data_IF_294517545445
#
_entry.id   IF_294517545445
#
_cell.length_a   1.000
_cell.length_b   1.000
_cell.length_c   1.000
_cell.angle_alpha   90.00
_cell.angle_beta   90.00
_cell.angle_gamma   90.00
#
_symmetry.space_group_name_H-M   'P 1'
#
loop_
_entity.id
_entity.type
_entity.pdbx_description
1 polymer ?
#
# COMPACT_ATOMS: atom_id res chain seq x y z
N UNK A 1 -6.81 -17.03 -0.15
CA UNK A 1 -5.34 -17.79 -1.25
C UNK A 1 -5.16 -17.05 -2.93
N UNK A 2 -5.95 -17.62 -3.77
CA UNK A 2 -6.68 -16.73 -4.82
C UNK A 2 -6.23 -15.69 -5.20
N UNK A 3 -6.31 -14.50 -4.35
CA UNK A 3 -6.13 -13.14 -4.81
C UNK A 3 -4.70 -13.01 -4.65
N UNK A 4 -3.88 -13.90 -3.66
CA UNK A 4 -2.49 -13.41 -3.48
C UNK A 4 -1.81 -14.14 -4.49
N UNK A 5 -2.13 -15.48 -4.63
CA UNK A 5 -1.88 -15.86 -6.13
C UNK A 5 -2.09 -15.27 -7.66
N UNK A 6 -2.87 -14.42 -7.42
CA UNK A 6 -3.52 -14.12 -8.69
C UNK A 6 -2.24 -11.99 -8.86
N UNK A 7 -2.15 -11.91 -7.34
CA UNK A 7 -1.40 -10.64 -7.46
C UNK A 7 0.07 -10.99 -7.90
N UNK A 8 0.34 -12.14 -7.37
CA UNK A 8 2.38 -12.68 -7.62
C UNK A 8 2.64 -12.85 -8.90
N UNK A 9 1.44 -13.65 -9.80
CA UNK A 9 1.19 -13.80 -10.94
C UNK A 9 1.47 -12.32 -11.99
N UNK A 10 0.90 -11.23 -11.58
CA UNK A 10 0.32 -10.20 -11.77
C UNK A 10 1.73 -9.06 -11.80
N UNK A 11 2.54 -9.37 -10.67
CA UNK A 11 3.96 -9.22 -10.16
C UNK A 11 4.95 -9.16 -11.16
N UNK A 12 5.24 -7.48 -12.14
CA UNK A 12 6.08 -8.01 -12.82
C UNK A 12 5.54 -8.00 -14.27
N UNK A 13 4.78 -8.24 -14.75
CA UNK A 13 4.13 -8.36 -15.81
C UNK A 13 3.18 -6.92 -16.23
N UNK A 14 2.98 -6.11 -15.10
CA UNK A 14 2.31 -4.76 -15.48
C UNK A 14 3.22 -3.58 -14.64
N UNK A 15 2.34 -2.53 -14.73
CA UNK A 15 2.86 -1.74 -13.90
C UNK A 15 2.21 -1.87 -12.11
N UNK A 16 3.07 -1.18 -11.46
CA UNK A 16 2.65 -1.78 -9.73
C UNK A 16 1.53 -0.71 -9.66
N UNK A 17 1.25 0.16 -10.00
CA UNK A 17 -0.17 1.66 -9.84
C UNK A 17 -0.97 0.53 -10.63
N UNK A 18 -1.30 -0.12 -11.48
CA UNK A 18 -1.86 -0.80 -12.25
C UNK A 18 -2.19 -2.13 -11.33
N UNK A 19 -1.53 -2.80 -11.16
CA UNK A 19 -1.58 -4.08 -9.73
C UNK A 19 -2.17 -3.63 -8.91
N UNK A 20 -1.33 -2.44 -8.07
CA UNK A 20 -2.04 -1.73 -6.73
C UNK A 20 -3.78 -1.92 -7.16
N UNK A 21 -4.51 -0.94 -8.09
CA UNK A 21 -5.64 -0.89 -8.43
C UNK A 21 -6.39 -2.06 -8.55
N UNK A 22 -5.74 -2.87 -9.31
CA UNK A 22 -6.57 -3.90 -9.61
C UNK A 22 -6.72 -5.36 -8.78
N UNK A 23 -5.33 -5.29 -8.04
CA UNK A 23 -5.78 -6.33 -6.93
C UNK A 23 -5.74 -5.89 -5.24
N UNK A 24 -5.71 -4.58 -5.06
CA UNK A 24 -5.68 -3.88 -3.74
C UNK A 24 -7.22 -2.81 -3.66
N UNK A 25 -7.66 -2.50 -4.59
CA UNK A 25 -8.11 -1.27 -4.79
C UNK A 25 -7.64 -0.36 -4.17
N UNK A 26 -6.40 -0.11 -4.49
CA UNK A 26 -5.95 1.02 -4.59
C UNK A 26 -4.92 2.05 -5.15
N UNK A 27 -4.48 3.28 -4.72
CA UNK A 27 -4.80 4.00 -6.03
C UNK A 27 -3.15 4.85 -5.93
N UNK A 28 -2.36 4.39 -5.92
CA UNK A 28 -0.70 4.69 -5.71
C UNK A 28 -0.58 6.21 -6.29
N UNK A 29 -1.17 6.49 -7.42
CA UNK A 29 -1.13 7.92 -8.04
C UNK A 29 -1.63 9.29 -7.27
N UNK A 30 -2.16 9.01 -6.38
CA UNK A 30 -2.85 9.87 -5.34
C UNK A 30 -2.01 9.71 -4.21
N UNK A 31 -2.10 11.53 -3.68
CA UNK A 31 -1.07 11.94 -2.44
C UNK A 31 -1.90 11.23 -1.47
N UNK A 32 -3.01 10.75 -0.99
CA UNK A 32 -4.09 10.17 -0.11
C UNK A 32 -3.04 8.82 0.14
N UNK A 33 -2.81 8.10 -1.01
CA UNK A 33 -2.15 6.70 0.11
C UNK A 33 -0.76 7.20 0.62
N UNK A 34 -0.02 7.74 0.13
CA UNK A 34 1.01 7.98 0.67
C UNK A 34 1.17 8.79 2.21
N UNK A 35 -0.26 9.73 2.11
CA UNK A 35 -0.35 10.68 3.81
C UNK A 35 -0.75 9.21 4.74
N UNK A 36 -1.57 8.35 4.12
CA UNK A 36 -2.19 7.48 5.34
C UNK A 36 -1.14 6.57 5.50
N UNK A 37 -0.54 6.31 5.01
CA UNK A 37 1.31 5.01 5.05
C UNK A 37 1.88 5.97 5.83
N UNK A 38 2.10 7.04 6.09
CA UNK A 38 3.34 8.05 6.58
C UNK A 38 2.61 7.94 8.23
N UNK A 39 1.12 8.21 8.27
CA UNK A 39 0.68 8.81 9.56
C UNK A 39 0.50 7.42 10.57
N UNK A 40 0.72 6.30 10.02
CA UNK A 40 1.37 5.24 10.74
C UNK A 40 2.64 4.96 11.37
N UNK A 41 3.59 5.67 10.74
CA UNK A 41 4.86 5.89 11.60
C UNK A 41 4.93 7.28 11.95
N UNK A 42 4.24 8.05 11.76
CA UNK A 42 3.94 9.04 12.81
C UNK A 42 3.25 8.94 14.02
N UNK A 43 2.42 8.20 14.46
CA UNK A 43 1.89 7.26 15.10
C UNK A 43 2.85 6.74 16.47
N UNK A 44 3.65 5.71 15.63
CA UNK A 44 4.64 5.22 16.17
C UNK A 44 5.56 6.23 16.84
N UNK A 45 5.85 7.54 16.42
CA UNK A 45 6.90 8.27 17.15
C UNK A 45 6.06 9.09 18.23
N UNK A 46 5.31 8.88 18.23
CA UNK A 46 3.90 9.83 19.41
C UNK A 46 3.95 9.01 20.37
N UNK A 47 3.68 7.53 20.31
CA UNK A 47 4.09 6.53 21.12
C UNK A 47 4.95 6.53 21.73
N UNK A 48 6.19 6.21 20.76
CA UNK A 48 7.48 6.66 21.46
C UNK A 48 8.10 7.63 22.40
N UNK A 49 7.48 8.81 21.89
CA UNK A 49 7.72 10.23 22.58
C UNK A 49 6.83 10.42 23.89
N UNK A 50 5.71 9.42 24.09
CA UNK A 50 4.77 9.60 25.54
C UNK A 50 5.01 8.26 26.59
N UNK A 51 6.57 7.91 25.82
CA UNK A 51 6.64 7.16 27.21
C UNK A 51 7.77 7.36 28.22
#
# INVERSE_FOLDING_TARGET
EDDYIALLRDTGSMKVEDLAKKHLNVDLTQPEFWENAIALCVKDVEEFLAL
#
